data_IF_320481381496
#
_entry.id   IF_320481381496
#
_cell.length_a   1.000
_cell.length_b   1.000
_cell.length_c   1.000
_cell.angle_alpha   90.00
_cell.angle_beta   90.00
_cell.angle_gamma   90.00
#
_symmetry.space_group_name_H-M   'P 1'
#
loop_
_entity.id
_entity.type
_entity.pdbx_description
1 polymer ?
#
# COMPACT_ATOMS: atom_id res chain seq x y z
N UNK A 1 -51.89 -22.33 79.14
CA UNK A 1 -52.73 -20.98 79.12
C UNK A 1 -50.86 -20.91 80.13
N UNK A 2 -49.85 -20.58 79.63
CA UNK A 2 -49.80 -19.22 78.02
C UNK A 2 -48.39 -19.43 77.69
N UNK A 3 -48.14 -19.60 75.99
CA UNK A 3 -46.75 -19.90 75.93
C UNK A 3 -46.35 -19.39 74.74
N UNK A 4 -46.16 -18.30 74.66
CA UNK A 4 -45.69 -17.42 73.63
C UNK A 4 -44.40 -17.43 72.87
N UNK A 5 -44.08 -17.08 71.12
CA UNK A 5 -43.50 -17.28 70.88
C UNK A 5 -42.01 -16.34 70.35
N UNK A 6 -41.08 -16.99 70.80
CA UNK A 6 -39.85 -16.23 70.78
C UNK A 6 -39.85 -15.58 69.25
N UNK A 7 -38.50 -14.29 69.34
CA UNK A 7 -38.48 -13.35 68.51
C UNK A 7 -37.60 -14.08 67.11
N UNK A 8 -38.03 -14.00 65.80
CA UNK A 8 -37.67 -14.36 64.24
C UNK A 8 -36.25 -12.85 64.45
N UNK A 9 -34.83 -13.22 64.22
CA UNK A 9 -33.81 -12.38 64.16
C UNK A 9 -33.85 -12.69 62.29
N UNK A 10 -33.94 -11.30 61.96
CA UNK A 10 -34.08 -11.02 60.31
C UNK A 10 -32.56 -10.52 60.35
N UNK A 11 -31.77 -11.68 59.25
CA UNK A 11 -30.81 -10.76 58.92
C UNK A 11 -30.84 -10.18 57.99
N UNK A 12 -29.75 -9.18 57.95
CA UNK A 12 -29.37 -8.02 56.94
C UNK A 12 -28.94 -7.98 55.89
N UNK A 13 -29.41 -7.25 55.00
CA UNK A 13 -28.52 -7.69 53.60
C UNK A 13 -27.21 -7.44 53.06
N UNK A 14 -26.54 -8.30 52.19
CA UNK A 14 -25.39 -8.16 51.99
C UNK A 14 -24.62 -7.10 51.01
N UNK A 15 -24.03 -6.48 51.59
CA UNK A 15 -23.17 -5.35 50.30
C UNK A 15 -22.60 -5.74 49.00
N UNK A 16 -23.35 -5.25 47.94
CA UNK A 16 -23.27 -5.98 46.20
C UNK A 16 -21.53 -5.62 46.15
N UNK A 17 -20.48 -6.33 46.25
CA UNK A 17 -19.22 -6.61 45.40
C UNK A 17 -19.03 -6.08 43.59
N UNK A 18 -18.32 -4.77 43.47
CA UNK A 18 -18.23 -4.42 42.31
C UNK A 18 -17.25 -5.83 41.39
N UNK A 19 -18.13 -5.79 40.39
CA UNK A 19 -17.04 -6.78 39.69
C UNK A 19 -16.33 -5.85 38.94
N UNK A 20 -15.24 -6.23 38.95
CA UNK A 20 -13.54 -6.09 38.40
C UNK A 20 -13.72 -6.05 37.11
N UNK A 21 -14.46 -5.48 35.84
CA UNK A 21 -14.40 -6.14 34.47
C UNK A 21 -12.76 -5.14 34.07
N UNK A 22 -11.89 -6.09 34.26
CA UNK A 22 -10.69 -5.54 33.03
C UNK A 22 -11.17 -5.85 31.64
N UNK A 23 -11.89 -4.77 31.32
CA UNK A 23 -12.36 -4.29 29.85
C UNK A 23 -10.78 -3.78 29.17
N UNK A 24 -9.98 -5.11 28.70
CA UNK A 24 -8.83 -5.07 27.89
C UNK A 24 -9.61 -4.23 26.26
N UNK A 25 -9.90 -3.68 26.10
CA UNK A 25 -10.27 -2.94 24.88
C UNK A 25 -8.89 -3.06 23.99
N UNK A 26 -8.79 -4.46 23.58
CA UNK A 26 -8.01 -3.95 22.41
C UNK A 26 -8.85 -3.86 21.03
N UNK A 27 -8.04 -2.36 21.31
CA UNK A 27 -8.92 -1.41 19.68
C UNK A 27 -8.20 -1.73 18.23
N UNK A 28 -9.26 -2.95 17.94
CA UNK A 28 -8.81 -3.02 16.30
C UNK A 28 -8.48 -2.29 15.61
N UNK A 29 -8.09 -1.15 15.69
CA UNK A 29 -8.21 0.27 14.86
C UNK A 29 -7.51 -0.62 13.11
N UNK A 30 -8.70 -0.83 12.55
CA UNK A 30 -8.41 -0.87 11.12
C UNK A 30 -7.95 0.83 10.87
N UNK A 31 -6.64 0.73 10.02
CA UNK A 31 -5.91 1.49 9.64
C UNK A 31 -6.09 2.47 8.46
N UNK A 32 -7.52 2.92 8.72
CA UNK A 32 -8.27 3.67 7.16
C UNK A 32 -7.39 4.69 6.87
N UNK A 33 -6.44 4.71 6.22
CA UNK A 33 -5.58 5.99 5.78
C UNK A 33 -5.56 6.86 4.28
N UNK A 34 -6.44 8.21 4.25
CA UNK A 34 -6.43 8.46 3.92
C UNK A 34 -5.72 9.40 2.78
N UNK A 35 -4.95 8.50 1.82
CA UNK A 35 -3.76 9.17 0.99
C UNK A 35 -3.77 10.31 0.42
N UNK A 36 -3.30 11.36 0.19
CA UNK A 36 -3.17 12.51 -0.90
C UNK A 36 -3.41 12.50 -1.60
N UNK A 37 -4.16 13.64 -2.88
CA UNK A 37 -3.99 13.00 -4.51
C UNK A 37 -2.50 13.04 -4.77
N UNK A 38 -1.53 13.49 -3.97
CA UNK A 38 -0.50 13.73 -4.57
C UNK A 38 0.69 13.23 -4.03
N UNK A 39 1.70 12.49 -4.10
CA UNK A 39 2.87 11.28 -3.26
C UNK A 39 3.70 11.53 -4.20
N UNK A 40 4.88 11.75 -3.04
CA UNK A 40 6.33 11.68 -3.67
C UNK A 40 7.14 11.12 -2.99
N UNK A 41 8.42 10.12 -3.83
CA UNK A 41 9.22 9.05 -3.07
C UNK A 41 10.35 10.14 -2.85
N UNK A 42 11.15 10.24 -1.54
CA UNK A 42 12.09 10.79 -1.17
C UNK A 42 13.19 9.80 -0.61
N UNK A 43 14.43 9.98 -0.74
CA UNK A 43 15.62 9.17 -0.34
C UNK A 43 16.23 9.79 1.11
N UNK A 44 15.54 9.68 2.46
CA UNK A 44 15.93 9.81 3.67
C UNK A 44 17.51 10.08 4.08
N UNK A 45 18.13 9.34 3.37
CA UNK A 45 19.56 9.55 3.64
C UNK A 45 20.56 8.67 2.28
N UNK A 46 21.70 9.46 1.42
CA UNK A 46 22.22 9.32 0.76
C UNK A 46 23.40 7.94 1.15
N UNK A 47 23.54 7.99 2.33
CA UNK A 47 24.41 6.46 3.09
C UNK A 47 23.88 5.11 3.21
N UNK A 48 23.18 4.91 2.85
CA UNK A 48 22.46 3.62 2.99
C UNK A 48 22.72 2.62 2.24
N UNK A 49 23.50 1.94 2.91
CA UNK A 49 24.95 0.72 2.65
C UNK A 49 23.75 -0.67 2.22
N UNK A 50 23.91 -0.67 0.42
CA UNK A 50 23.58 -2.05 0.08
C UNK A 50 22.54 -3.09 0.22
N UNK A 51 21.98 -3.07 0.86
CA UNK A 51 21.30 -4.12 1.29
C UNK A 51 19.68 -3.67 1.97
N UNK A 52 19.20 -2.17 2.39
CA UNK A 52 18.17 -2.07 2.87
C UNK A 52 18.55 -0.06 2.71
N UNK A 53 17.45 0.12 1.41
CA UNK A 53 17.44 1.72 1.80
C UNK A 53 15.85 2.32 2.03
N UNK A 54 16.19 3.35 2.96
CA UNK A 54 14.88 4.19 3.70
C UNK A 54 14.25 5.29 2.80
N UNK A 55 13.28 5.01 2.47
CA UNK A 55 12.41 6.50 1.54
C UNK A 55 11.28 6.83 2.56
N UNK A 56 10.98 8.39 2.36
CA UNK A 56 9.91 8.73 2.97
C UNK A 56 8.76 9.27 1.94
N UNK A 57 7.21 8.90 1.87
CA UNK A 57 6.02 9.98 0.77
C UNK A 57 5.69 10.98 2.09
N UNK A 58 5.90 11.68 1.24
CA UNK A 58 5.24 13.28 1.06
C UNK A 58 4.81 14.40 0.24
N UNK A 59 3.81 15.48 0.26
CA UNK A 59 3.23 15.97 -0.66
C UNK A 59 4.76 16.75 -1.19
N UNK A 60 5.45 17.36 -0.87
CA UNK A 60 6.27 18.40 -1.19
C UNK A 60 7.70 17.94 -0.59
N UNK A 61 8.78 18.30 -0.76
CA UNK A 61 10.00 17.84 -0.01
C UNK A 61 10.08 18.40 1.62
N UNK A 62 9.63 19.97 1.59
CA UNK A 62 9.59 20.81 2.81
C UNK A 62 8.15 20.41 3.27
N UNK A 63 7.18 19.49 3.29
CA UNK A 63 6.79 18.87 4.04
C UNK A 63 6.79 18.29 4.79
N UNK A 64 6.71 17.58 6.40
CA UNK A 64 6.45 16.31 6.83
C UNK A 64 6.21 15.25 6.37
N UNK A 65 7.60 14.52 6.21
CA UNK A 65 6.87 12.61 5.95
C UNK A 65 5.47 12.84 6.25
N UNK A 66 4.90 11.99 5.76
CA UNK A 66 3.52 11.32 5.81
C UNK A 66 3.95 9.91 5.79
N UNK A 67 4.73 9.31 5.34
CA UNK A 67 4.91 7.55 5.59
C UNK A 67 6.13 7.48 5.03
N UNK A 68 6.33 6.15 5.64
CA UNK A 68 7.85 5.61 5.17
C UNK A 68 7.85 4.44 4.94
N UNK A 69 8.98 4.60 3.65
CA UNK A 69 8.69 2.97 2.80
C UNK A 69 10.04 2.49 3.25
N UNK A 70 10.78 1.28 3.25
CA UNK A 70 11.32 0.58 3.17
C UNK A 70 11.60 -0.23 2.38
N UNK A 71 12.77 -0.56 1.25
CA UNK A 71 13.08 -1.79 0.70
C UNK A 71 14.17 -2.69 1.53
N UNK A 72 14.36 -3.96 1.32
CA UNK A 72 14.94 -5.02 1.34
C UNK A 72 15.50 -5.76 0.85
N UNK A 73 16.36 -6.62 0.26
CA UNK A 73 17.45 -7.24 -0.50
C UNK A 73 17.92 -8.75 0.12
N UNK A 74 17.03 -9.54 -0.67
CA UNK A 74 17.99 -10.90 0.36
C UNK A 74 17.20 -11.52 0.81
N UNK A 75 17.66 -12.87 1.25
CA UNK A 75 16.58 -13.94 2.05
C UNK A 75 16.40 -13.35 3.34
N UNK A 76 16.26 -11.92 3.87
CA UNK A 76 15.71 -11.53 5.36
C UNK A 76 14.29 -12.34 5.86
N UNK A 77 13.30 -12.75 4.95
CA UNK A 77 12.48 -12.74 5.12
C UNK A 77 11.21 -11.59 5.14
N UNK A 78 11.87 -10.65 4.97
CA UNK A 78 10.87 -9.14 5.11
C UNK A 78 10.95 -9.01 3.67
N UNK A 79 9.38 -8.43 3.63
CA UNK A 79 8.68 -8.23 1.84
C UNK A 79 9.66 -7.31 1.22
N UNK A 80 10.07 -7.22 0.00
CA UNK A 80 11.16 -6.35 -0.69
C UNK A 80 10.09 -4.76 -0.31
N UNK A 81 9.53 -4.83 -0.60
CA UNK A 81 9.00 -3.07 -0.05
C UNK A 81 8.31 -3.23 1.12
N UNK A 82 8.30 -2.24 2.19
CA UNK A 82 7.03 -2.40 3.26
C UNK A 82 6.91 -1.02 3.43
N UNK A 83 5.15 -0.43 3.40
CA UNK A 83 4.92 0.73 3.04
C UNK A 83 4.40 1.19 5.04
N UNK A 84 4.49 2.11 5.91
CA UNK A 84 3.80 2.20 7.02
C UNK A 84 3.09 3.02 6.90
N UNK A 85 1.76 3.33 8.00
CA UNK A 85 0.89 4.53 7.76
C UNK A 85 1.47 5.48 8.53
N UNK A 86 2.60 5.76 8.75
CA UNK A 86 3.55 6.95 9.33
C UNK A 86 4.81 6.76 9.15
N UNK A 87 5.30 8.27 9.33
CA UNK A 87 7.09 8.55 8.94
C UNK A 87 8.17 7.70 9.83
N UNK A 88 7.11 7.01 10.83
CA UNK A 88 8.49 6.17 11.98
C UNK A 88 7.96 4.75 11.66
N UNK A 89 9.45 3.90 11.86
CA UNK A 89 9.56 2.70 12.09
C UNK A 89 8.82 1.84 12.87
N UNK A 90 8.21 2.73 13.84
CA UNK A 90 7.05 1.67 14.89
C UNK A 90 6.34 1.84 14.05
N UNK A 91 5.53 2.75 13.04
CA UNK A 91 4.09 3.23 12.92
C UNK A 91 3.66 1.82 11.90
N UNK A 92 2.67 1.27 12.69
CA UNK A 92 1.76 0.31 11.66
C UNK A 92 2.16 -0.34 10.40
N UNK A 93 2.57 -1.49 9.55
CA UNK A 93 2.64 -1.77 8.12
C UNK A 93 0.84 -1.47 7.54
N UNK A 94 0.94 -0.97 6.91
CA UNK A 94 -0.37 0.37 5.79
C UNK A 94 -0.16 -1.15 4.52
N UNK A 95 0.75 -1.57 3.89
CA UNK A 95 0.98 -2.05 2.76
C UNK A 95 2.71 -3.34 2.45
N UNK A 96 2.62 -4.22 1.73
CA UNK A 96 3.89 -4.35 1.34
C UNK A 96 3.65 -5.26 -0.18
N UNK A 97 5.10 -5.11 -0.57
CA UNK A 97 5.24 -5.94 -2.18
C UNK A 97 6.59 -6.85 -1.92
N UNK A 98 6.28 -8.12 -2.45
CA UNK A 98 7.26 -8.70 -2.54
C UNK A 98 7.57 -9.50 -3.62
N UNK A 99 8.04 -9.85 -4.20
CA UNK A 99 9.08 -10.52 -5.24
C UNK A 99 10.11 -11.08 -5.45
N UNK A 100 9.71 -12.55 -5.90
CA UNK A 100 10.81 -13.38 -5.91
C UNK A 100 12.11 -13.21 -6.24
N UNK A 101 12.30 -12.42 -7.42
CA UNK A 101 13.77 -11.90 -8.14
C UNK A 101 13.56 -10.55 -8.53
N UNK A 102 14.54 -9.62 -9.31
CA UNK A 102 14.13 -8.61 -10.03
C UNK A 102 13.58 -8.84 -11.71
N UNK A 103 13.45 -10.53 -12.00
CA UNK A 103 12.96 -10.42 -13.40
C UNK A 103 12.01 -10.87 -12.92
N UNK A 104 11.15 -11.28 -12.35
CA UNK A 104 9.39 -12.25 -11.69
C UNK A 104 8.78 -11.32 -12.43
N UNK A 105 7.79 -11.89 -12.91
CA UNK A 105 6.86 -11.62 -13.11
C UNK A 105 5.29 -11.47 -12.73
N UNK A 106 5.83 -11.73 -11.37
CA UNK A 106 4.36 -11.38 -9.81
C UNK A 106 5.20 -10.89 -8.93
N UNK A 107 4.15 -9.89 -8.15
CA UNK A 107 4.26 -9.45 -7.24
C UNK A 107 3.56 -9.74 -6.30
N UNK A 108 3.53 -10.26 -5.33
CA UNK A 108 2.36 -10.45 -4.03
C UNK A 108 2.14 -9.26 -3.69
N UNK A 109 1.26 -8.37 -3.11
CA UNK A 109 0.96 -7.34 -2.32
C UNK A 109 0.45 -7.77 -1.13
N UNK A 110 0.51 -7.66 -0.15
CA UNK A 110 -0.41 -7.61 0.96
C UNK A 110 -0.61 -6.42 1.94
N UNK A 111 -2.16 -6.16 2.44
CA UNK A 111 -2.84 -5.03 2.62
C UNK A 111 -3.57 -5.75 3.89
N UNK A 112 -2.42 -5.27 4.97
CA UNK A 112 -3.23 -5.59 6.06
C UNK A 112 -4.55 -4.54 6.86
N UNK A 113 -5.71 -5.15 6.95
CA UNK A 113 -7.03 -4.76 7.47
C UNK A 113 -7.10 -4.76 9.27
N UNK A 114 -6.77 -6.02 9.45
CA UNK A 114 -6.61 -5.90 11.00
C UNK A 114 -5.13 -6.85 11.16
N UNK A 115 -4.77 -7.05 12.89
CA UNK A 115 -3.74 -7.90 13.19
C UNK A 115 -3.55 -9.47 12.73
N UNK A 116 -4.96 -9.88 12.99
CA UNK A 116 -5.33 -11.35 11.84
C UNK A 116 -5.85 -11.74 10.42
N UNK A 117 -5.94 -10.23 9.94
CA UNK A 117 -6.78 -10.70 8.53
C UNK A 117 -5.66 -9.21 7.68
N UNK A 118 -5.87 -10.03 6.61
CA UNK A 118 -5.03 -9.17 5.44
C UNK A 118 -5.66 -9.76 3.84
N UNK A 119 -5.40 -8.53 3.40
CA UNK A 119 -5.91 -9.23 1.83
C UNK A 119 -4.95 -9.10 0.79
N UNK A 120 -4.56 -10.52 0.16
CA UNK A 120 -3.29 -10.38 -0.37
C UNK A 120 -4.28 -10.03 -2.20
N UNK A 121 -3.24 -9.61 -3.11
CA UNK A 121 -3.41 -9.32 -4.50
C UNK A 121 -1.81 -9.80 -5.13
N UNK A 122 -2.20 -10.54 -6.10
CA UNK A 122 -1.16 -11.26 -6.92
C UNK A 122 -1.20 -10.22 -8.29
N UNK A 123 -0.13 -9.50 -8.30
CA UNK A 123 -0.10 -8.38 -9.36
C UNK A 123 0.72 -9.51 -10.62
N UNK A 124 0.35 -9.29 -11.42
CA UNK A 124 1.33 -10.14 -12.44
C UNK A 124 1.09 -9.38 -13.64
N UNK A 125 2.68 -9.82 -14.41
CA UNK A 125 3.08 -8.68 -15.54
C UNK A 125 2.61 -9.76 -16.54
N UNK A 126 2.20 -8.61 -17.95
CA UNK A 126 2.25 -9.54 -19.55
C UNK A 126 3.43 -8.64 -20.13
N UNK A 127 3.86 -9.53 -20.89
CA UNK A 127 4.58 -9.51 -22.16
C UNK A 127 3.95 -8.53 -22.68
N UNK A 128 4.19 -7.54 -23.61
CA UNK A 128 3.55 -7.13 -25.25
C UNK A 128 4.24 -7.43 -25.93
N UNK A 129 3.46 -7.39 -27.48
CA UNK A 129 4.00 -8.03 -27.99
C UNK A 129 4.75 -7.46 -28.91
N UNK A 130 6.04 -8.21 -29.72
CA UNK A 130 7.87 -7.37 -29.65
C UNK A 130 7.67 -6.14 -30.14
N UNK A 131 6.90 -5.46 -30.80
CA UNK A 131 6.57 -4.44 -31.38
C UNK A 131 6.77 -3.23 -30.28
N UNK A 132 6.30 -3.34 -29.05
CA UNK A 132 6.28 -2.37 -27.99
C UNK A 132 7.92 -2.34 -27.18
N UNK A 133 9.37 -3.03 -27.84
CA UNK A 133 10.27 -3.31 -27.23
C UNK A 133 10.25 -4.50 -25.92
N UNK A 134 9.59 -5.09 -26.04
CA UNK A 134 9.71 -5.65 -24.69
C UNK A 134 9.10 -5.12 -23.03
N UNK A 135 7.92 -4.02 -23.29
CA UNK A 135 7.66 -3.13 -22.26
C UNK A 135 6.74 -4.26 -21.60
N UNK A 136 6.79 -4.51 -20.59
CA UNK A 136 5.86 -4.63 -19.42
C UNK A 136 4.70 -4.37 -19.21
N UNK A 137 3.51 -4.32 -19.11
CA UNK A 137 2.22 -4.23 -18.14
C UNK A 137 1.74 -5.26 -17.39
N UNK A 138 1.58 -4.18 -16.28
CA UNK A 138 1.79 -4.96 -14.76
C UNK A 138 -0.39 -4.65 -14.35
N UNK A 139 -0.89 -5.94 -14.32
CA UNK A 139 -2.05 -5.83 -13.58
C UNK A 139 -2.51 -6.29 -12.35
N UNK A 140 -3.00 -6.27 -11.89
CA UNK A 140 -3.74 -6.87 -10.32
C UNK A 140 -5.51 -6.55 -10.25
N UNK A 141 -6.04 -6.98 -9.88
CA UNK A 141 -7.13 -6.80 -9.42
C UNK A 141 -7.56 -6.78 -7.72
N UNK A 142 -8.70 -5.80 -6.92
CA UNK A 142 -9.08 -5.62 -5.89
C UNK A 142 -10.73 -5.41 -5.71
N UNK A 143 -11.50 -6.24 -4.41
CA UNK A 143 -12.52 -6.26 -4.23
C UNK A 143 -13.41 -4.81 -4.22
N UNK A 144 -14.40 -4.77 -5.07
CA UNK A 144 -14.70 -3.76 -5.38
C UNK A 144 -15.50 -3.04 -3.98
N UNK A 145 -15.34 -1.58 -4.00
CA UNK A 145 -16.51 -0.96 -2.70
C UNK A 145 -17.95 -0.72 -3.26
N UNK A 146 -18.32 -1.70 -3.28
CA UNK A 146 -20.18 -2.07 -3.54
C UNK A 146 -20.26 -2.45 -5.01
N UNK A 147 -19.92 -2.82 -5.35
CA UNK A 147 -20.57 -4.13 -6.66
C UNK A 147 -21.38 -4.70 -5.95
N UNK A 148 -21.82 -5.71 -7.00
CA UNK A 148 -22.59 -6.99 -6.36
C UNK A 148 -21.41 -8.03 -5.63
N UNK A 149 -21.83 -9.08 -4.63
CA UNK A 149 -20.66 -9.56 -4.25
C UNK A 149 -19.68 -10.50 -5.06
N UNK A 150 -18.97 -9.97 -5.37
CA UNK A 150 -17.49 -10.84 -5.66
C UNK A 150 -17.14 -9.74 -6.90
N UNK A 151 -17.96 -8.61 -6.92
CA UNK A 151 -17.03 -8.19 -8.63
C UNK A 151 -16.14 -7.57 -7.99
N UNK A 152 -15.22 -7.28 -8.27
CA UNK A 152 -13.40 -7.10 -8.69
C UNK A 152 -13.22 -5.73 -9.45
N UNK A 153 -12.70 -4.71 -9.16
CA UNK A 153 -11.98 -3.81 -9.79
C UNK A 153 -10.91 -3.73 -10.44
N UNK A 154 -10.63 -3.85 -11.83
CA UNK A 154 -9.75 -4.31 -12.88
C UNK A 154 -8.71 -3.18 -12.62
N UNK A 155 -7.10 -3.25 -12.05
CA UNK A 155 -6.04 -1.89 -12.28
C UNK A 155 -4.97 -2.76 -13.73
N UNK A 156 -4.57 -1.97 -14.35
CA UNK A 156 -3.25 -1.89 -15.34
C UNK A 156 -2.72 -0.93 -15.36
N UNK A 157 -1.00 -1.14 -14.92
CA UNK A 157 -0.34 -0.25 -15.20
C UNK A 157 0.20 -0.60 -16.48
N UNK A 158 0.32 0.66 -17.27
CA UNK A 158 1.09 1.04 -18.66
C UNK A 158 1.95 1.56 -18.68
N UNK A 159 3.40 1.57 -19.16
CA UNK A 159 4.13 2.90 -19.46
C UNK A 159 3.59 3.31 -20.44
N UNK A 160 4.22 4.44 -20.26
CA UNK A 160 3.61 5.59 -21.16
C UNK A 160 4.89 6.26 -21.32
N UNK A 161 5.23 6.99 -22.59
CA UNK A 161 6.18 7.64 -22.80
C UNK A 161 5.85 9.01 -22.79
N UNK A 162 5.32 9.94 -22.03
CA UNK A 162 6.09 11.47 -21.36
C UNK A 162 5.02 12.21 -22.23
N UNK A 163 4.15 11.79 -22.58
CA UNK A 163 3.64 12.82 -24.04
C UNK A 163 1.94 13.74 -23.36
N UNK A 164 1.93 12.93 -22.52
CA UNK A 164 0.31 13.11 -21.85
C UNK A 164 0.62 14.90 -20.86
N UNK A 165 -0.56 15.91 -21.09
CA UNK A 165 -0.38 16.89 -20.61
C UNK A 165 -0.03 16.67 -19.63
N UNK A 166 -0.89 15.94 -18.17
CA UNK A 166 -1.18 15.73 -17.02
C UNK A 166 0.76 15.25 -16.62
N UNK A 167 1.49 14.93 -17.59
CA UNK A 167 2.83 14.34 -17.17
C UNK A 167 3.62 15.53 -17.65
N UNK A 168 3.53 16.60 -18.08
CA UNK A 168 4.81 17.66 -18.31
C UNK A 168 5.26 18.28 -17.83
N UNK A 169 6.86 17.66 -18.08
CA UNK A 169 8.05 17.35 -17.01
C UNK A 169 8.44 16.48 -17.27
N UNK A 170 8.03 15.08 -17.33
CA UNK A 170 8.66 14.32 -16.70
C UNK A 170 9.17 13.50 -18.29
N UNK A 171 10.27 12.26 -17.90
CA UNK A 171 10.54 11.79 -19.15
C UNK A 171 9.95 10.20 -19.60
N UNK A 172 9.41 9.90 -18.73
CA UNK A 172 8.88 8.41 -18.60
C UNK A 172 7.85 8.14 -17.30
N UNK A 173 7.55 7.34 -16.70
CA UNK A 173 7.06 6.62 -16.19
C UNK A 173 5.00 5.57 -16.31
N UNK A 174 4.68 5.30 -15.62
CA UNK A 174 3.49 4.36 -15.65
C UNK A 174 2.14 5.00 -15.34
N UNK A 175 1.05 4.68 -16.29
CA UNK A 175 -0.29 4.95 -16.16
C UNK A 175 -0.88 3.36 -15.39
N UNK A 176 -1.56 4.14 -14.62
CA UNK A 176 -2.71 3.09 -13.96
C UNK A 176 -4.08 3.22 -14.33
N UNK A 177 -4.32 2.60 -15.48
CA UNK A 177 -5.87 2.23 -15.64
C UNK A 177 -6.42 1.63 -15.03
N UNK A 178 -7.72 1.89 -14.92
CA UNK A 178 -9.04 1.15 -14.51
C UNK A 178 -9.51 0.34 -15.83
N UNK A 179 -9.96 -0.65 -15.95
CA UNK A 179 -11.00 -1.36 -16.46
C UNK A 179 -12.49 -2.02 -16.00
N UNK A 180 -13.14 -1.48 -16.76
CA UNK A 180 -14.84 -1.90 -16.27
C UNK A 180 -14.78 -3.21 -16.72
N UNK A 181 -14.05 -4.02 -17.98
CA UNK A 181 -14.21 -5.46 -17.64
C UNK A 181 -12.98 -6.02 -18.66
N UNK A 182 -12.57 -7.23 -18.66
CA UNK A 182 -11.20 -7.78 -18.93
C UNK A 182 -11.08 -7.83 -20.45
N UNK A 183 -12.09 -8.02 -21.59
CA UNK A 183 -12.06 -7.91 -22.84
C UNK A 183 -13.11 -6.37 -22.99
N UNK A 184 -12.46 -5.50 -24.12
CA UNK A 184 -13.12 -4.74 -25.04
C UNK A 184 -13.60 -3.58 -23.87
N UNK A 185 -13.41 -3.36 -22.40
CA UNK A 185 -13.91 -2.59 -21.35
C UNK A 185 -13.10 -0.95 -21.73
N UNK A 186 -14.36 -0.06 -21.45
CA UNK A 186 -13.23 1.31 -21.24
C UNK A 186 -12.47 1.42 -20.11
N UNK A 187 -11.32 1.59 -20.59
CA UNK A 187 -10.09 2.09 -19.85
C UNK A 187 -9.92 3.47 -19.38
N UNK A 188 -9.82 3.89 -18.21
CA UNK A 188 -9.32 5.24 -17.81
C UNK A 188 -8.35 5.64 -16.85
N UNK A 189 -7.69 6.37 -17.22
CA UNK A 189 -6.62 6.63 -16.22
C UNK A 189 -7.06 7.03 -14.55
N UNK A 190 -6.81 6.26 -14.22
CA UNK A 190 -7.04 6.87 -12.74
C UNK A 190 -5.70 7.31 -11.77
N UNK A 191 -4.22 7.10 -11.79
CA UNK A 191 -3.69 7.50 -11.42
C UNK A 191 -2.12 6.98 -12.24
N UNK A 192 -0.81 7.94 -11.75
CA UNK A 192 -0.07 7.88 -12.79
C UNK A 192 1.18 7.70 -11.60
N UNK A 193 2.36 7.33 -12.19
CA UNK A 193 4.00 7.61 -11.52
C UNK A 193 4.78 7.92 -12.53
N UNK A 194 5.51 9.04 -12.47
CA UNK A 194 7.17 9.45 -13.02
C UNK A 194 7.95 9.46 -12.26
N UNK A 195 8.96 9.43 -13.12
CA UNK A 195 11.05 9.89 -13.17
C UNK A 195 10.56 10.78 -13.13
N UNK A 196 11.43 11.77 -11.86
CA UNK A 196 11.27 13.36 -12.16
C UNK A 196 12.63 13.30 -12.81
N UNK A 197 12.71 14.58 -13.90
CA UNK A 197 14.35 14.67 -14.59
C UNK A 197 15.39 15.30 -13.91
N UNK A 198 15.23 16.13 -12.81
CA UNK A 198 16.10 16.99 -12.38
C UNK A 198 16.51 16.91 -10.78
N UNK A 199 16.10 16.25 -9.94
CA UNK A 199 16.08 15.88 -8.35
C UNK A 199 16.89 14.54 -8.27
N UNK A 200 17.57 15.04 -7.20
CA UNK A 200 18.79 13.58 -7.10
C UNK A 200 18.35 13.41 -5.84
N UNK A 201 17.12 13.41 -4.90
CA UNK A 201 16.26 12.82 -3.83
C UNK A 201 15.49 12.73 -4.07
N UNK A 202 14.40 13.12 -4.90
CA UNK A 202 12.65 12.72 -5.37
C UNK A 202 13.32 11.67 -6.30
N UNK A 203 12.71 10.58 -5.80
CA UNK A 203 12.78 9.36 -6.59
C UNK A 203 11.71 9.09 -7.36
N UNK A 204 10.34 9.34 -7.32
CA UNK A 204 9.67 9.21 -8.03
C UNK A 204 8.20 10.13 -7.69
N UNK A 205 7.30 10.60 -8.65
CA UNK A 205 6.12 11.35 -8.53
C UNK A 205 4.77 10.88 -8.61
N UNK A 206 3.93 10.26 -7.66
CA UNK A 206 2.69 9.87 -7.73
C UNK A 206 1.52 10.79 -7.60
N UNK A 207 0.67 10.50 -8.48
CA UNK A 207 -0.80 11.29 -8.29
C UNK A 207 -2.01 10.56 -8.71
N UNK A 208 -2.87 10.41 -8.60
CA UNK A 208 -4.29 10.30 -8.55
C UNK A 208 -4.66 11.34 -9.57
N UNK A 209 -5.47 10.79 -10.40
CA UNK A 209 -6.57 11.53 -11.33
C UNK A 209 -7.65 12.45 -10.56
N UNK A 210 -8.14 10.66 -10.22
CA UNK A 210 -9.55 11.24 -9.63
C UNK A 210 -9.46 12.33 -7.83
N UNK A 211 -10.32 12.82 -8.17
CA UNK A 211 -9.91 13.83 -7.04
C UNK A 211 -10.56 13.28 -5.64
N UNK A 212 -11.36 12.21 -5.89
CA UNK A 212 -12.22 12.07 -4.08
C UNK A 212 -11.14 10.28 -3.94
N UNK A 213 -10.25 10.01 -4.63
CA UNK A 213 -9.26 8.47 -5.04
C UNK A 213 -10.58 7.58 -5.42
N UNK A 214 -11.73 8.31 -6.52
CA UNK A 214 -12.43 7.30 -7.09
C UNK A 214 -13.53 6.20 -6.28
N UNK A 215 -14.68 5.73 -6.89
CA UNK A 215 -15.49 4.46 -6.30
C UNK A 215 -15.12 3.77 -6.01
N UNK A 216 -13.55 3.12 -5.66
CA UNK A 216 -13.10 2.04 -5.30
C UNK A 216 -12.90 1.72 -3.77
N UNK A 217 -12.93 2.66 -3.20
CA UNK A 217 -12.92 2.80 -1.64
C UNK A 217 -10.85 3.32 -1.29
N UNK A 218 -10.38 3.13 0.09
CA UNK A 218 -9.50 3.16 0.28
C UNK A 218 -8.58 1.99 -0.12
N UNK A 219 -8.92 0.66 -0.13
CA UNK A 219 -8.17 -0.17 -0.79
C UNK A 219 -7.38 -0.25 -1.73
N UNK A 220 -8.15 0.03 -3.03
CA UNK A 220 -7.52 0.60 -4.67
C UNK A 220 -6.33 1.88 -4.26
N UNK A 221 -6.38 2.14 -3.30
CA UNK A 221 -5.53 3.31 -3.24
C UNK A 221 -4.29 3.17 -2.64
N UNK A 222 -4.43 2.72 -1.98
CA UNK A 222 -3.16 1.77 -1.07
C UNK A 222 -2.58 0.72 -1.96
N UNK A 223 -3.42 -0.01 -3.06
CA UNK A 223 -2.79 -1.21 -3.54
C UNK A 223 -1.78 -0.18 -4.70
N UNK A 224 -2.55 0.66 -5.30
CA UNK A 224 -2.50 1.47 -6.11
C UNK A 224 -0.42 2.32 -5.96
N UNK A 225 -0.42 2.81 -4.74
CA UNK A 225 0.58 3.62 -3.91
C UNK A 225 1.50 2.29 -4.12
N UNK A 226 1.29 0.51 -3.51
CA UNK A 226 2.06 -0.05 -3.16
C UNK A 226 2.91 -1.09 -4.31
N UNK A 227 1.58 -0.92 -5.44
CA UNK A 227 1.73 -1.63 -6.42
C UNK A 227 3.02 -0.66 -7.49
N UNK A 228 2.93 0.36 -7.36
CA UNK A 228 3.67 1.32 -8.32
C UNK A 228 5.13 1.50 -7.60
N UNK A 229 5.62 1.29 -6.04
CA UNK A 229 6.61 1.19 -5.29
C UNK A 229 7.01 -0.07 -5.62
N UNK A 230 6.64 -1.34 -5.52
CA UNK A 230 6.88 -2.61 -5.85
C UNK A 230 7.47 -2.37 -7.43
N UNK A 231 6.71 -2.06 -8.60
CA UNK A 231 7.50 -2.31 -10.25
C UNK A 231 8.60 -1.03 -10.27
N UNK A 232 8.73 0.15 -9.18
CA UNK A 232 9.71 1.29 -9.27
C UNK A 232 10.93 0.45 -8.43
N UNK A 233 10.43 -0.63 -7.52
CA UNK A 233 11.91 -1.19 -6.64
C UNK A 233 12.60 -2.08 -7.61
N UNK A 234 11.81 -2.96 -8.47
CA UNK A 234 11.89 -3.60 -9.39
C UNK A 234 12.79 -3.37 -10.40
N UNK A 235 12.37 -2.33 -11.10
CA UNK A 235 13.26 -1.15 -11.99
C UNK A 235 14.69 -0.45 -11.44
N UNK A 236 14.41 -0.58 -10.28
CA UNK A 236 15.80 0.27 -9.46
C UNK A 236 17.22 -1.24 -9.67
N UNK A 237 16.28 -2.35 -9.52
CA UNK A 237 16.98 -3.64 -8.83
C UNK A 237 17.89 -3.92 -10.63
N UNK A 238 16.57 -3.73 -11.56
CA UNK A 238 17.31 -4.17 -12.88
C UNK A 238 18.64 -3.22 -13.38
N UNK A 239 18.17 -2.16 -13.12
CA UNK A 239 19.23 -1.09 -13.28
C UNK A 239 20.58 -1.37 -12.71
N UNK A 240 20.54 -2.00 -11.39
CA UNK A 240 21.73 -1.74 -10.56
C UNK A 240 22.52 -3.15 -10.68
N UNK A 241 21.74 -3.88 -11.38
CA UNK A 241 22.53 -5.85 -11.76
C UNK A 241 22.74 -5.35 -12.94
N UNK A 242 22.00 -4.81 -13.63
CA UNK A 242 23.04 -4.74 -15.34
C UNK A 242 24.17 -4.20 -15.40
N UNK A 243 24.18 -2.80 -14.26
CA UNK A 243 25.72 -2.34 -14.07
C UNK A 243 26.87 -3.18 -13.49
N UNK A 244 26.52 -4.47 -12.77
CA UNK A 244 27.11 -5.42 -12.11
C UNK A 244 27.81 -6.15 -12.98
N UNK A 245 26.69 -6.62 -13.62
CA UNK A 245 27.40 -7.73 -15.08
C UNK A 245 28.23 -7.31 -15.83
N UNK A 246 28.67 -5.77 -15.76
CA UNK A 246 29.56 -4.90 -17.14
C UNK A 246 30.89 -4.59 -16.65
N UNK A 247 31.57 -4.88 -15.51
CA UNK A 247 31.76 -4.45 -15.19
C UNK A 247 33.12 -5.81 -14.64
#
# INVERSE_FOLDING_TARGET
>A
MTDTPGPITVNAPTKPSKPTTHSTSSSTSSTVVTLPRSLNLYLTNRLTILAQATFHLGTSRSSAPLHRVTTHQGFSGTPDVVLRSGPSSKSPILATAEFETPLSEQILLTLPLSAHDAVRINMTSTARPPKHWGRRDWWFAVPSAGGEQGEEAKFVWRHSDGEDEERKGYRSGWNLMRRTRWEGGEETAVAFWAYPALTMTKKMAFRFVEEDGGAGGEMWATAAVVSALGIWEIERRRVAGGSAAAA
#
